data_IF_904361217191
#
_entry.id   IF_904361217191
#
_cell.length_a   1.000
_cell.length_b   1.000
_cell.length_c   1.000
_cell.angle_alpha   90.00
_cell.angle_beta   90.00
_cell.angle_gamma   90.00
#
_symmetry.space_group_name_H-M   'P 1'
#
loop_
_entity.id
_entity.type
_entity.pdbx_description
1 polymer ?
#
# COMPACT_ATOMS: atom_id res chain seq x y z
N UNK A 1 29.49 -33.49 -19.14
CA UNK A 1 29.30 -32.72 -18.82
C UNK A 1 28.10 -31.81 -18.91
N UNK A 2 28.60 -30.66 -20.09
CA UNK A 2 28.14 -29.65 -20.47
C UNK A 2 26.64 -29.72 -21.58
N UNK A 3 26.48 -31.15 -21.54
CA UNK A 3 25.38 -31.16 -22.39
C UNK A 3 23.80 -30.96 -21.47
N UNK A 4 23.97 -31.51 -20.07
CA UNK A 4 23.01 -31.61 -18.97
C UNK A 4 22.51 -30.08 -18.94
N UNK A 5 23.39 -29.22 -18.94
CA UNK A 5 23.55 -27.51 -18.57
C UNK A 5 22.73 -27.31 -19.20
N UNK A 6 22.91 -27.08 -20.41
CA UNK A 6 22.53 -26.33 -21.60
C UNK A 6 20.90 -27.36 -22.02
N UNK A 7 20.96 -28.33 -21.80
CA UNK A 7 18.95 -29.12 -21.66
C UNK A 7 18.29 -28.51 -20.79
N UNK A 8 18.80 -27.70 -19.45
CA UNK A 8 17.97 -27.55 -18.64
C UNK A 8 18.05 -25.76 -18.69
N UNK A 9 19.04 -25.50 -19.68
CA UNK A 9 18.68 -24.17 -19.91
C UNK A 9 17.58 -23.72 -20.87
N UNK A 10 17.41 -24.36 -21.57
CA UNK A 10 16.39 -24.52 -22.65
C UNK A 10 14.78 -24.20 -21.77
N UNK A 11 13.99 -23.20 -22.17
CA UNK A 11 12.90 -23.21 -22.00
C UNK A 11 11.98 -23.80 -21.69
N UNK A 12 11.52 -24.34 -21.07
CA UNK A 12 10.26 -25.84 -20.89
C UNK A 12 9.52 -25.57 -21.88
N UNK A 13 9.91 -26.56 -22.72
CA UNK A 13 8.66 -26.75 -23.66
C UNK A 13 7.55 -26.58 -22.91
N UNK A 14 6.28 -26.11 -23.54
CA UNK A 14 4.86 -25.62 -23.59
C UNK A 14 4.13 -26.82 -23.35
N UNK A 15 4.08 -27.54 -22.22
CA UNK A 15 3.07 -28.90 -21.76
C UNK A 15 1.91 -28.75 -21.91
N UNK A 16 1.71 -27.41 -21.77
CA UNK A 16 -0.07 -26.84 -21.37
C UNK A 16 -1.19 -26.36 -22.36
N UNK A 17 -0.56 -26.50 -23.81
CA UNK A 17 -1.06 -25.94 -24.74
C UNK A 17 -1.71 -24.87 -24.71
N UNK A 18 -1.57 -23.57 -23.64
CA UNK A 18 -2.15 -22.46 -23.71
C UNK A 18 -0.98 -21.37 -23.73
N UNK A 19 -1.72 -20.68 -25.17
CA UNK A 19 -0.75 -19.57 -26.18
C UNK A 19 -0.28 -19.03 -25.32
N UNK A 20 0.71 -18.28 -25.17
CA UNK A 20 1.36 -17.23 -24.08
C UNK A 20 0.52 -16.22 -23.57
N UNK A 21 0.54 -15.95 -22.21
CA UNK A 21 -0.06 -15.01 -21.48
C UNK A 21 -0.01 -13.96 -21.77
N UNK A 22 0.12 -13.94 -23.32
CA UNK A 22 -0.73 -12.43 -23.54
C UNK A 22 -1.92 -12.02 -23.07
N UNK A 23 -2.36 -11.17 -22.43
CA UNK A 23 -3.84 -10.92 -22.00
C UNK A 23 -4.57 -10.60 -23.03
N UNK A 24 -5.86 -10.86 -23.21
CA UNK A 24 -6.60 -11.51 -24.18
C UNK A 24 -6.79 -9.90 -24.55
N UNK A 25 -6.20 -8.94 -25.94
CA UNK A 25 -6.54 -7.59 -26.77
C UNK A 25 -8.19 -7.68 -26.90
N UNK A 26 -8.71 -7.46 -26.59
CA UNK A 26 -10.48 -7.34 -26.15
C UNK A 26 -10.35 -6.57 -27.48
N UNK A 27 -10.89 -7.08 -28.38
CA UNK A 27 -10.71 -6.15 -29.75
C UNK A 27 -12.73 -5.08 -29.82
N UNK A 28 -11.85 -4.14 -29.56
CA UNK A 28 -13.09 -2.93 -29.51
C UNK A 28 -13.41 -2.67 -30.52
N UNK A 29 -15.13 -2.38 -30.15
CA UNK A 29 -16.20 -2.37 -31.46
C UNK A 29 -15.85 -0.98 -32.18
N UNK A 30 -15.66 -0.58 -33.55
CA UNK A 30 -15.32 1.04 -34.26
C UNK A 30 -16.20 1.81 -33.44
N UNK A 31 -17.74 1.70 -33.19
CA UNK A 31 -18.67 2.53 -32.33
C UNK A 31 -18.03 3.02 -31.45
N UNK A 32 -17.59 2.21 -30.56
CA UNK A 32 -16.63 2.40 -29.09
C UNK A 32 -15.54 3.15 -29.44
N UNK A 33 -14.55 3.11 -30.75
CA UNK A 33 -13.48 3.91 -30.66
C UNK A 33 -13.48 5.32 -31.48
N UNK A 34 -15.47 5.98 -31.80
CA UNK A 34 -15.48 6.99 -32.10
C UNK A 34 -16.69 7.19 -31.21
N UNK A 35 -16.89 7.06 -30.31
CA UNK A 35 -17.54 7.27 -29.24
C UNK A 35 -16.96 8.77 -28.25
N UNK A 36 -17.66 10.39 -28.98
CA UNK A 36 -17.40 10.90 -28.01
C UNK A 36 -17.74 11.17 -26.44
N UNK A 37 -17.21 11.54 -25.97
CA UNK A 37 -17.91 11.71 -24.50
C UNK A 37 -18.71 12.55 -24.27
N UNK A 38 -19.73 12.81 -23.77
CA UNK A 38 -20.79 13.82 -23.01
C UNK A 38 -20.17 14.91 -22.45
N UNK A 39 -20.30 16.25 -22.51
CA UNK A 39 -20.37 17.48 -21.45
C UNK A 39 -20.13 17.04 -20.17
N UNK A 40 -21.03 16.08 -19.55
CA UNK A 40 -21.09 15.74 -18.16
C UNK A 40 -20.34 15.02 -17.77
N UNK A 41 -20.04 13.73 -18.64
CA UNK A 41 -18.41 12.70 -18.58
C UNK A 41 -17.13 14.07 -18.42
N UNK A 42 -17.00 14.56 -19.73
CA UNK A 42 -15.84 15.85 -19.70
C UNK A 42 -15.68 16.47 -18.10
N UNK A 43 -16.81 16.66 -17.72
CA UNK A 43 -16.96 17.65 -16.55
C UNK A 43 -16.31 16.32 -15.69
N UNK A 44 -17.14 15.41 -15.60
CA UNK A 44 -16.63 14.54 -14.22
C UNK A 44 -15.25 14.07 -14.35
N UNK A 45 -14.43 13.99 -15.45
CA UNK A 45 -13.62 13.47 -15.91
C UNK A 45 -12.29 14.68 -15.53
N UNK A 46 -12.59 16.02 -15.06
CA UNK A 46 -11.85 16.51 -14.67
C UNK A 46 -11.49 15.91 -13.05
N UNK A 47 -10.20 16.06 -12.43
CA UNK A 47 -9.91 15.79 -10.98
C UNK A 47 -10.43 16.70 -10.42
N UNK A 48 -10.94 16.60 -9.47
CA UNK A 48 -11.30 17.93 -7.99
C UNK A 48 -9.98 18.49 -7.86
N UNK A 49 -10.32 19.34 -7.24
CA UNK A 49 -9.19 20.78 -7.15
C UNK A 49 -9.04 20.24 -5.82
N UNK A 50 -7.76 20.50 -5.47
CA UNK A 50 -7.40 20.89 -3.86
C UNK A 50 -8.34 21.31 -3.39
N UNK A 51 -8.28 20.77 -1.48
CA UNK A 51 -9.35 21.77 -0.67
C UNK A 51 -8.03 23.29 -0.44
N UNK A 52 -8.90 24.24 -0.13
CA UNK A 52 -8.34 25.52 -0.52
C UNK A 52 -7.19 25.88 0.69
N UNK A 53 -6.99 25.17 1.24
CA UNK A 53 -5.97 24.79 2.42
C UNK A 53 -4.91 23.47 2.22
N UNK A 54 -5.07 22.72 1.32
CA UNK A 54 -4.34 21.73 0.70
C UNK A 54 -2.60 21.99 0.16
N UNK A 55 -1.71 21.84 1.23
CA UNK A 55 -0.77 22.22 0.74
C UNK A 55 0.20 20.53 0.81
N UNK A 56 1.08 20.98 -0.32
CA UNK A 56 1.62 18.73 -1.08
C UNK A 56 3.13 19.26 -0.04
N UNK A 57 3.35 18.30 1.34
CA UNK A 57 4.20 17.89 2.39
C UNK A 57 5.52 18.26 2.08
N UNK A 58 6.06 18.76 0.48
CA UNK A 58 6.90 19.13 0.52
C UNK A 58 6.64 20.39 -1.09
N UNK A 59 6.99 21.39 -0.97
CA UNK A 59 7.07 22.40 -2.11
C UNK A 59 7.96 21.49 -3.24
N UNK A 60 7.04 21.38 -4.34
CA UNK A 60 7.57 20.98 -5.10
C UNK A 60 8.80 22.20 -5.94
N UNK A 61 9.96 21.53 -5.60
CA UNK A 61 11.55 22.18 -5.63
C UNK A 61 11.28 22.82 -6.80
N UNK A 62 11.52 24.11 -7.54
CA UNK A 62 11.28 24.56 -8.91
C UNK A 62 11.91 23.89 -9.44
N UNK A 63 11.63 23.44 -10.83
CA UNK A 63 11.83 23.27 -12.05
C UNK A 63 13.64 22.90 -12.01
N UNK A 64 14.30 22.26 -11.57
CA UNK A 64 15.67 21.39 -11.21
C UNK A 64 16.00 21.35 -12.86
N UNK A 65 16.68 22.99 -13.22
CA UNK A 65 17.54 22.80 -14.75
C UNK A 65 18.11 21.32 -14.59
N UNK A 66 17.88 20.45 -15.37
CA UNK A 66 18.25 19.00 -15.08
C UNK A 66 19.67 19.00 -16.22
N UNK A 67 21.18 20.07 -15.42
CA UNK A 67 22.15 19.78 -16.45
C UNK A 67 22.35 17.80 -16.84
N UNK A 68 22.46 18.01 -17.21
CA UNK A 68 23.06 16.41 -17.81
C UNK A 68 24.33 16.19 -17.31
N UNK A 69 24.28 15.82 -16.24
CA UNK A 69 25.46 15.54 -15.03
C UNK A 69 25.95 14.18 -15.82
N UNK A 70 27.22 14.17 -16.66
CA UNK A 70 27.93 13.12 -17.07
C UNK A 70 28.44 12.03 -15.61
N UNK A 71 27.55 11.36 -15.87
CA UNK A 71 28.47 10.50 -14.72
C UNK A 71 30.19 10.19 -14.28
N UNK A 72 30.26 10.21 -13.31
CA UNK A 72 32.13 10.44 -13.02
C UNK A 72 32.55 9.15 -13.58
N UNK A 73 34.28 8.68 -13.92
CA UNK A 73 34.62 7.58 -14.28
C UNK A 73 34.33 6.44 -13.12
N UNK A 74 33.91 6.66 -12.09
CA UNK A 74 34.13 6.10 -10.45
C UNK A 74 32.77 5.66 -10.51
N UNK A 75 32.10 6.49 -10.90
CA UNK A 75 29.99 5.45 -10.78
C UNK A 75 30.12 4.53 -11.86
N UNK A 76 30.43 5.34 -12.80
CA UNK A 76 30.44 4.42 -13.95
C UNK A 76 31.12 2.92 -13.56
N UNK A 77 32.57 3.23 -12.88
CA UNK A 77 33.39 2.20 -12.24
C UNK A 77 31.89 0.85 -11.13
N UNK A 78 31.74 1.13 -10.50
CA UNK A 78 30.72 0.90 -9.01
C UNK A 78 29.11 0.42 -9.76
N UNK A 79 28.92 1.15 -10.67
CA UNK A 79 27.63 0.91 -11.94
C UNK A 79 28.22 -0.75 -12.19
N UNK A 80 29.33 -1.11 -12.41
CA UNK A 80 29.46 -2.78 -13.15
C UNK A 80 29.50 -3.57 -11.78
N UNK A 81 28.34 -4.79 -12.42
CA UNK A 81 27.84 -5.89 -11.38
C UNK A 81 29.00 -6.76 -11.36
N UNK A 82 29.30 -6.59 -9.33
CA UNK A 82 30.51 -7.67 -9.17
C UNK A 82 30.64 -8.71 -9.74
N UNK A 83 31.49 -8.88 -10.44
CA UNK A 83 31.37 -10.55 -11.14
C UNK A 83 32.05 -11.32 -10.49
N UNK A 84 30.83 -12.31 -9.92
CA UNK A 84 31.03 -13.35 -8.91
C UNK A 84 31.93 -13.99 -10.06
N UNK A 85 33.12 -14.76 -9.72
CA UNK A 85 33.53 -15.81 -10.14
C UNK A 85 32.82 -16.89 -10.13
N UNK A 86 32.94 -17.83 -11.29
CA UNK A 86 32.45 -18.93 -10.93
C UNK A 86 32.99 -19.75 -9.89
N UNK A 87 32.90 -20.09 -9.07
CA UNK A 87 33.16 -21.22 -8.35
C UNK A 87 33.60 -22.58 -8.78
N UNK A 88 34.87 -22.96 -9.40
CA UNK A 88 35.03 -23.79 -9.95
C UNK A 88 34.32 -25.06 -8.74
N UNK A 89 32.96 -25.40 -9.51
CA UNK A 89 32.75 -26.86 -8.51
C UNK A 89 33.66 -28.02 -7.86
N UNK A 90 34.96 -27.63 -6.80
CA UNK A 90 35.38 -28.40 -5.93
C UNK A 90 35.62 -28.28 -4.65
N UNK A 91 34.90 -28.20 -3.93
CA UNK A 91 34.73 -28.06 -2.39
C UNK A 91 33.28 -26.71 -2.41
N UNK A 92 32.46 -27.63 -1.84
CA UNK A 92 31.92 -26.45 -1.08
C UNK A 92 32.38 -26.61 0.33
N UNK A 93 32.71 -24.67 0.76
CA UNK A 93 32.41 -24.43 1.92
C UNK A 93 31.81 -25.68 2.62
N UNK A 94 31.88 -26.62 3.67
CA UNK A 94 31.44 -27.04 4.42
C UNK A 94 31.42 -25.45 5.58
N UNK A 95 29.90 -25.44 6.52
CA UNK A 95 30.65 -24.57 7.60
C UNK A 95 31.36 -25.35 8.69
N UNK A 96 32.23 -24.57 8.46
CA UNK A 96 33.40 -25.36 9.34
C UNK A 96 32.66 -24.94 10.70
N UNK A 97 32.38 -25.26 11.33
CA UNK A 97 31.98 -25.17 12.93
C UNK A 97 33.36 -24.29 13.36
N UNK A 98 33.08 -23.36 13.16
CA UNK A 98 34.19 -22.55 13.77
C UNK A 98 33.91 -22.24 15.35
N UNK A 99 34.42 -23.08 16.20
CA UNK A 99 34.98 -22.89 17.33
C UNK A 99 34.93 -21.36 17.64
N UNK A 100 34.82 -20.53 18.50
CA UNK A 100 35.06 -19.01 18.34
C UNK A 100 36.05 -18.93 19.26
N UNK A 101 37.00 -19.54 18.69
CA UNK A 101 38.43 -18.83 18.52
C UNK A 101 38.48 -17.11 18.58
N UNK A 102 38.11 -16.78 19.80
CA UNK A 102 37.65 -15.59 19.89
C UNK A 102 39.15 -14.59 19.42
N UNK A 103 39.56 -14.24 18.36
CA UNK A 103 40.37 -13.77 17.23
C UNK A 103 40.34 -12.27 18.16
N UNK A 104 41.23 -11.46 19.10
CA UNK A 104 41.20 -10.75 19.62
C UNK A 104 41.57 -9.30 18.36
N UNK A 105 40.89 -9.47 17.89
CA UNK A 105 40.41 -8.50 16.46
C UNK A 105 40.44 -6.62 17.44
N UNK A 106 41.52 -6.15 17.56
CA UNK A 106 42.06 -4.96 18.01
C UNK A 106 41.48 -4.01 16.65
N UNK A 107 40.51 -3.05 16.95
CA UNK A 107 40.03 -2.17 16.09
C UNK A 107 41.30 -1.41 15.65
N UNK A 108 41.16 -1.04 14.44
CA UNK A 108 42.31 -0.08 13.73
C UNK A 108 41.72 1.27 14.93
N UNK A 109 42.97 2.25 14.75
CA UNK A 109 42.75 3.62 15.43
C UNK A 109 41.65 4.51 14.80
N UNK A 110 41.68 4.91 13.12
CA UNK A 110 40.78 5.01 12.51
C UNK A 110 39.68 4.61 12.99
N UNK A 111 38.97 3.59 13.23
CA UNK A 111 37.74 2.86 13.68
C UNK A 111 37.44 2.82 15.44
N UNK A 112 39.03 3.55 16.39
CA UNK A 112 38.48 3.33 17.59
C UNK A 112 38.51 5.20 17.61
N UNK A 113 38.94 6.08 16.79
CA UNK A 113 38.43 7.30 16.34
C UNK A 113 36.69 7.46 15.93
N UNK A 114 36.69 6.96 15.24
CA UNK A 114 34.98 6.86 15.06
C UNK A 114 34.10 6.34 15.70
N UNK A 115 34.60 5.55 16.97
CA UNK A 115 34.09 5.28 17.64
C UNK A 115 33.93 6.29 19.03
N UNK A 116 34.31 6.88 18.72
CA UNK A 116 34.41 7.90 19.48
C UNK A 116 33.15 9.16 19.72
N UNK A 117 32.09 9.03 20.33
CA UNK A 117 30.74 9.76 20.64
C UNK A 117 31.23 11.17 20.03
N UNK A 118 30.53 11.87 19.36
CA UNK A 118 30.28 13.40 19.18
C UNK A 118 30.43 14.10 20.63
N UNK A 119 30.88 15.21 20.62
CA UNK A 119 30.85 16.01 21.72
C UNK A 119 29.64 16.73 21.75
N UNK A 120 28.81 16.57 23.02
CA UNK A 120 27.40 17.97 22.80
C UNK A 120 27.81 19.20 22.38
N UNK A 121 26.40 19.62 21.67
CA UNK A 121 26.64 20.83 21.18
C UNK A 121 26.80 22.12 22.59
N UNK A 122 27.47 23.10 22.88
CA UNK A 122 27.29 23.96 23.65
C UNK A 122 26.27 24.66 24.34
N UNK A 123 25.01 24.82 23.51
CA UNK A 123 24.12 24.72 23.89
C UNK A 123 23.14 23.69 24.19
N UNK A 124 23.48 22.36 24.19
CA UNK A 124 22.47 21.39 24.87
C UNK A 124 22.76 20.82 26.34
N UNK A 125 21.08 21.50 26.64
CA UNK A 125 20.74 21.61 28.05
C UNK A 125 20.73 19.87 28.56
N UNK A 126 21.36 19.35 28.41
CA UNK A 126 21.39 17.41 28.19
C UNK A 126 19.62 16.77 28.04
N UNK A 127 19.47 15.74 29.06
CA UNK A 127 18.41 15.44 28.80
C UNK A 127 17.40 15.99 28.85
N UNK A 128 16.69 16.84 27.62
CA UNK A 128 14.84 17.69 27.90
C UNK A 128 14.62 16.63 28.61
N UNK A 129 14.18 17.22 29.64
CA UNK A 129 12.56 16.41 30.61
C UNK A 129 12.05 15.07 30.14
N UNK A 130 12.72 13.94 30.39
CA UNK A 130 12.05 12.75 30.27
C UNK A 130 10.40 12.91 29.54
N UNK A 131 9.89 12.43 28.25
CA UNK A 131 8.78 13.27 27.75
C UNK A 131 7.80 12.10 28.09
N UNK A 132 7.96 11.80 29.69
CA UNK A 132 6.90 11.09 30.81
C UNK A 132 6.05 12.95 30.73
N UNK A 133 4.99 13.26 30.89
CA UNK A 133 4.32 14.03 30.94
C UNK A 133 3.66 13.58 32.40
N UNK A 134 3.85 13.86 33.57
CA UNK A 134 3.33 13.70 34.79
C UNK A 134 1.46 13.66 34.56
N UNK A 135 1.29 12.13 34.62
CA UNK A 135 -0.08 11.69 34.72
C UNK A 135 -0.93 11.88 35.96
N UNK A 136 -2.31 12.26 35.75
CA UNK A 136 -2.83 12.49 37.18
C UNK A 136 -2.89 10.69 37.81
N UNK A 137 -3.42 10.94 39.02
CA UNK A 137 -3.34 9.22 39.73
C UNK A 137 -4.72 8.88 39.48
N UNK A 138 -5.97 9.54 38.86
CA UNK A 138 -7.07 9.49 38.71
C UNK A 138 -6.99 8.58 37.28
N UNK A 139 -5.76 9.37 36.52
CA UNK A 139 -6.04 9.15 35.31
C UNK A 139 -4.96 7.29 35.32
N UNK A 140 -4.18 7.40 36.02
CA UNK A 140 -3.13 5.82 36.54
C UNK A 140 -4.33 5.11 36.81
N UNK A 141 -5.38 5.25 37.37
CA UNK A 141 -6.16 4.62 38.35
C UNK A 141 -7.69 4.36 37.41
N UNK A 142 -7.69 5.03 36.33
CA UNK A 142 -8.94 4.74 35.50
C UNK A 142 -8.95 2.75 35.18
N UNK A 143 -10.38 2.26 35.21
CA UNK A 143 -10.67 1.38 34.49
C UNK A 143 -11.29 1.54 33.33
N UNK A 144 -11.17 0.77 32.78
CA UNK A 144 -11.68 0.73 31.34
C UNK A 144 -13.55 0.09 31.47
N UNK A 145 -14.28 0.85 30.78
CA UNK A 145 -15.41 0.68 30.65
C UNK A 145 -15.78 -0.97 30.16
N UNK A 146 -16.78 -1.52 30.31
CA UNK A 146 -17.15 -2.87 30.06
C UNK A 146 -17.23 -2.69 28.15
N UNK A 147 -17.67 -1.64 27.79
CA UNK A 147 -17.35 -1.57 26.07
C UNK A 147 -16.20 -1.68 25.84
N UNK A 148 -15.07 -0.81 26.52
CA UNK A 148 -13.99 -0.71 25.77
C UNK A 148 -13.15 -1.87 26.05
N UNK A 149 -13.89 -2.78 27.24
CA UNK A 149 -12.80 -4.25 27.10
C UNK A 149 -13.41 -4.90 26.24
N UNK A 150 -14.47 -4.62 25.86
CA UNK A 150 -15.10 -5.77 24.75
C UNK A 150 -14.36 -5.30 23.15
N UNK A 151 -14.34 -4.05 23.43
CA UNK A 151 -13.34 -3.43 22.43
C UNK A 151 -11.92 -4.22 21.88
N UNK A 152 -11.59 -3.93 22.89
CA UNK A 152 -10.12 -4.17 23.19
C UNK A 152 -9.54 -5.57 23.11
N UNK A 153 -10.81 -6.64 23.29
CA UNK A 153 -10.66 -7.42 22.55
C UNK A 153 -10.61 -8.25 21.02
N UNK A 154 -9.37 -8.95 20.52
CA UNK A 154 -9.33 -9.57 19.14
C UNK A 154 -10.58 -10.16 18.60
N UNK A 155 -11.60 -9.19 17.61
CA UNK A 155 -12.52 -9.49 17.09
C UNK A 155 -12.45 -11.06 16.22
N UNK A 156 -13.42 -12.59 17.37
CA UNK A 156 -12.60 -13.71 16.33
C UNK A 156 -13.21 -13.52 14.98
N UNK A 157 -12.54 -14.26 13.87
CA UNK A 157 -12.99 -14.81 12.62
C UNK A 157 -14.12 -15.46 12.70
N UNK A 158 -14.89 -15.81 12.75
CA UNK A 158 -16.19 -16.47 12.47
C UNK A 158 -16.05 -16.35 10.82
N UNK A 159 -16.89 -18.15 10.07
CA UNK A 159 -17.19 -17.81 8.74
C UNK A 159 -17.68 -16.80 8.08
N UNK A 160 -17.93 -15.99 7.22
CA UNK A 160 -18.65 -14.95 6.83
C UNK A 160 -20.19 -14.89 7.14
N UNK A 161 -20.75 -16.42 6.81
CA UNK A 161 -22.04 -16.44 7.51
C UNK A 161 -22.53 -17.31 8.87
N UNK A 162 -21.45 -17.13 10.07
CA UNK A 162 -22.11 -17.88 10.86
C UNK A 162 -22.67 -17.04 12.01
N UNK A 163 -23.72 -17.67 12.11
CA UNK A 163 -24.90 -16.56 12.84
C UNK A 163 -25.36 -14.96 12.35
N UNK A 164 -25.67 -15.34 10.36
CA UNK A 164 -26.33 -14.48 9.92
C UNK A 164 -26.90 -14.93 9.90
N UNK A 165 -28.32 -14.78 10.11
CA UNK A 165 -30.05 -14.60 9.42
C UNK A 165 -30.20 -14.14 8.32
N UNK A 166 -30.10 -14.84 6.73
CA UNK A 166 -30.82 -14.22 5.33
C UNK A 166 -31.48 -13.81 5.54
N UNK A 167 -33.13 -13.58 6.51
CA UNK A 167 -34.13 -13.59 6.89
C UNK A 167 -34.22 -11.50 7.62
N UNK A 168 -33.27 -11.56 8.18
CA UNK A 168 -33.00 -10.88 9.71
C UNK A 168 -33.12 -9.19 8.74
N UNK A 169 -33.94 -8.76 9.01
CA UNK A 169 -34.02 -7.23 8.59
C UNK A 169 -34.17 -6.14 9.56
N UNK A 170 -33.07 -5.23 9.79
CA UNK A 170 -32.64 -4.23 10.43
C UNK A 170 -33.65 -3.24 11.01
N UNK A 171 -33.76 -3.59 12.19
CA UNK A 171 -34.87 -2.51 12.47
C UNK A 171 -34.97 -0.91 11.90
N UNK A 172 -33.43 -0.42 11.69
CA UNK A 172 -33.20 1.06 10.34
C UNK A 172 -34.51 0.65 9.42
N UNK A 173 -33.98 -0.15 8.66
CA UNK A 173 -34.61 -1.07 7.56
C UNK A 173 -36.17 -0.85 8.19
N UNK A 174 -36.86 -1.69 8.71
CA UNK A 174 -38.31 -1.61 9.03
C UNK A 174 -39.07 -0.28 9.17
N UNK A 175 -38.13 0.66 10.01
CA UNK A 175 -38.29 2.31 10.43
C UNK A 175 -38.15 2.90 9.76
N UNK A 176 -37.39 2.65 8.11
CA UNK A 176 -37.34 3.38 6.84
C UNK A 176 -38.65 4.07 6.24
N UNK A 177 -39.13 5.04 6.06
CA UNK A 177 -40.15 5.08 5.02
C UNK A 177 -39.32 5.41 3.34
N UNK A 178 -40.58 5.46 2.75
CA UNK A 178 -40.30 5.88 1.11
C UNK A 178 -39.77 7.18 1.29
N UNK A 179 -39.01 7.74 0.11
CA UNK A 179 -38.55 8.60 0.22
C UNK A 179 -39.30 9.54 -0.66
N UNK A 180 -39.64 11.10 -0.48
CA UNK A 180 -41.12 12.10 -1.00
C UNK A 180 -40.95 11.75 -2.60
N UNK A 181 -39.64 11.67 -3.39
CA UNK A 181 -39.68 11.27 -4.81
C UNK A 181 -40.49 9.87 -5.23
N UNK A 182 -40.12 8.90 -4.43
CA UNK A 182 -41.16 7.36 -4.21
C UNK A 182 -42.67 7.55 -4.33
N UNK A 183 -43.08 8.50 -3.31
CA UNK A 183 -44.20 8.81 -2.85
C UNK A 183 -44.92 9.60 -3.81
N UNK A 184 -44.24 10.45 -4.60
CA UNK A 184 -44.93 10.86 -5.52
C UNK A 184 -44.71 9.96 -6.91
N UNK A 185 -43.89 9.14 -7.10
CA UNK A 185 -44.18 8.54 -8.56
C UNK A 185 -45.11 7.11 -8.17
N UNK A 186 -45.57 7.06 -6.86
CA UNK A 186 -46.59 5.61 -6.49
C UNK A 186 -48.37 6.68 -6.73
N UNK A 187 -48.41 8.03 -7.22
CA UNK A 187 -49.62 8.53 -7.55
C UNK A 187 -49.54 7.90 -8.83
N UNK A 188 -50.93 7.74 -9.07
CA UNK A 188 -51.68 7.54 -10.47
C UNK A 188 -51.00 8.69 -11.27
N UNK A 189 -50.75 8.52 -12.60
CA UNK A 189 -50.22 9.28 -13.63
C UNK A 189 -51.72 9.83 -14.18
N UNK A 190 -51.50 11.43 -13.72
CA UNK A 190 -52.90 12.06 -14.21
C UNK A 190 -53.74 12.02 -15.55
N UNK A 191 -52.77 11.32 -16.25
CA UNK A 191 -53.64 11.24 -17.85
C UNK A 191 -54.00 9.56 -17.92
N UNK A 192 -53.60 8.56 -16.84
CA UNK A 192 -54.71 7.13 -16.41
C UNK A 192 -55.92 7.48 -15.55
N UNK A 193 -56.16 8.57 -14.67
CA UNK A 193 -56.80 9.21 -13.54
C UNK A 193 -58.38 9.69 -14.67
N UNK A 194 -59.26 8.31 -15.02
CA UNK A 194 -60.82 8.76 -16.23
C UNK A 194 -61.08 9.88 -15.08
N UNK A 195 -61.50 10.95 -14.65
CA UNK A 195 -62.73 11.33 -13.60
C UNK A 195 -63.79 10.94 -14.34
N UNK A 196 -64.33 10.12 -13.62
CA UNK A 196 -65.74 9.51 -13.88
C UNK A 196 -66.65 10.73 -13.44
N UNK A 197 -67.46 11.71 -13.87
CA UNK A 197 -67.86 12.85 -13.85
C UNK A 197 -69.46 11.93 -13.69
N UNK A 198 -69.58 11.84 -12.58
CA UNK A 198 -71.26 11.45 -12.55
C UNK A 198 -71.98 12.78 -12.37
N UNK A 199 -72.77 13.02 -13.35
CA UNK A 199 -73.94 14.22 -13.49
C UNK A 199 -75.17 13.81 -14.40
#
# INVERSE_FOLDING_TARGET
MATQIRRLAQPKPDRLGYPDRCSPVWQVSEPALRAVASDRLSRLARPRTPAAAWQPERPLLAAVRTQTVVATSRTCQLARPRSRRPVLEASAPKPKVVTPTRIAYKASAHIELLATPKRDHPKFEGERRSACWSVSRAARRAAAGQRLLELSGPKERTALFQGYDPYAVSLAALAAGPSARVRQLCLPLSRKCSAHYDG
#
